data_IF_564454860689
#
_entry.id   IF_564454860689
#
_cell.length_a   1.000
_cell.length_b   1.000
_cell.length_c   1.000
_cell.angle_alpha   90.00
_cell.angle_beta   90.00
_cell.angle_gamma   90.00
#
_symmetry.space_group_name_H-M   'P 1'
#
loop_
_entity.id
_entity.type
_entity.pdbx_description
1 polymer ?
#
# COMPACT_ATOMS: atom_id res chain seq x y z
N UNK A 1 4.77 14.57 6.92
CA UNK A 1 4.45 13.29 7.16
C UNK A 1 3.39 13.39 6.12
N UNK A 2 3.49 12.74 4.86
CA UNK A 2 2.26 13.37 3.47
C UNK A 2 1.80 12.19 3.61
N UNK A 3 0.22 11.91 3.35
CA UNK A 3 -0.65 10.77 3.09
C UNK A 3 -1.40 10.75 2.22
N UNK A 4 -1.12 9.17 1.32
CA UNK A 4 -2.07 9.57 0.62
C UNK A 4 -3.55 8.23 0.64
N UNK A 5 -4.64 8.59 0.45
CA UNK A 5 -5.88 7.97 0.45
C UNK A 5 -6.31 7.62 -1.22
N UNK A 6 -5.85 6.07 -1.37
CA UNK A 6 -6.19 5.66 -2.50
C UNK A 6 -8.00 4.32 -2.43
N UNK A 7 -9.10 5.03 -3.38
CA UNK A 7 -10.43 4.10 -3.11
C UNK A 7 -10.64 3.99 -4.68
N UNK A 8 -11.66 2.61 -4.48
CA UNK A 8 -11.82 2.42 -5.77
C UNK A 8 -13.50 2.13 -5.72
N UNK A 9 -13.82 2.45 -4.73
CA UNK A 9 -15.42 1.80 -4.30
C UNK A 9 -16.27 3.75 -4.01
N UNK A 10 -17.54 4.01 -3.67
CA UNK A 10 -17.95 5.30 -2.92
C UNK A 10 -17.74 5.08 -1.39
N UNK A 11 -18.37 3.29 -0.73
CA UNK A 11 -18.09 2.84 0.13
C UNK A 11 -16.19 3.54 0.88
N UNK A 12 -15.71 3.00 -0.14
CA UNK A 12 -13.92 3.20 -0.15
C UNK A 12 -13.87 4.74 0.34
N UNK A 13 -14.51 5.69 -0.31
CA UNK A 13 -14.50 6.87 -0.69
C UNK A 13 -14.70 7.73 0.70
N UNK A 14 -16.17 7.18 1.30
CA UNK A 14 -16.88 7.72 2.74
C UNK A 14 -15.58 7.35 4.09
N UNK A 15 -14.96 6.15 3.55
CA UNK A 15 -13.60 5.36 4.71
C UNK A 15 -13.12 6.58 4.86
N UNK A 16 -11.98 6.74 3.33
CA UNK A 16 -10.97 7.80 2.95
C UNK A 16 -11.30 9.07 3.58
N UNK A 17 -12.26 9.84 3.23
CA UNK A 17 -12.59 11.21 3.99
C UNK A 17 -12.93 11.17 5.53
N UNK A 18 -13.36 9.80 5.85
CA UNK A 18 -13.36 9.65 7.51
C UNK A 18 -12.30 9.89 7.85
N UNK A 19 -11.15 9.21 7.58
CA UNK A 19 -9.41 8.92 7.84
C UNK A 19 -8.69 10.17 6.92
N UNK A 20 -8.95 10.77 6.23
CA UNK A 20 -8.61 12.08 6.22
C UNK A 20 -8.95 13.23 7.01
N UNK A 21 -9.97 13.15 7.63
CA UNK A 21 -11.03 14.26 8.59
C UNK A 21 -9.72 13.98 10.13
N UNK A 22 -9.21 12.76 10.21
CA UNK A 22 -8.23 12.23 11.57
C UNK A 22 -7.60 12.93 11.35
N UNK A 23 -6.27 12.23 10.08
CA UNK A 23 -5.13 12.46 9.26
C UNK A 23 -4.77 13.55 7.82
N UNK A 24 -4.78 14.60 7.84
CA UNK A 24 -4.71 15.16 6.64
C UNK A 24 -3.78 14.50 5.42
N UNK A 25 -4.72 14.24 4.38
CA UNK A 25 -4.15 13.84 3.45
C UNK A 25 -4.67 13.44 1.89
N UNK A 26 -3.82 13.48 0.94
CA UNK A 26 -4.44 13.89 -0.49
C UNK A 26 -5.10 12.32 -0.61
N UNK A 27 -6.44 12.74 -1.41
CA UNK A 27 -7.65 11.84 -1.55
C UNK A 27 -7.56 11.36 -3.01
N UNK A 28 -7.33 9.99 -3.76
CA UNK A 28 -7.08 9.72 -5.09
C UNK A 28 -8.45 8.88 -4.81
N UNK A 29 -9.25 9.31 -6.38
CA UNK A 29 -10.66 7.76 -7.02
C UNK A 29 -9.80 6.87 -8.06
N UNK A 30 -10.68 6.30 -8.52
CA UNK A 30 -10.25 5.35 -9.13
C UNK A 30 -9.88 5.93 -10.61
N UNK A 31 -9.90 7.26 -10.75
CA UNK A 31 -9.06 7.53 -11.98
C UNK A 31 -7.56 7.15 -12.11
N UNK A 32 -7.40 6.87 -12.92
CA UNK A 32 -5.76 6.94 -13.26
C UNK A 32 -5.27 6.35 -12.19
N UNK A 33 -5.90 5.03 -10.96
CA UNK A 33 -5.18 4.60 -9.98
C UNK A 33 -3.69 4.01 -9.91
N UNK A 34 -3.56 3.45 -11.35
CA UNK A 34 -2.00 3.06 -11.67
C UNK A 34 -0.96 4.31 -11.46
N UNK A 35 -1.43 5.01 -11.87
CA UNK A 35 -0.09 6.20 -12.38
C UNK A 35 -0.65 6.84 -10.93
N UNK A 36 -1.83 7.27 -10.56
CA UNK A 36 -1.32 7.71 -8.87
C UNK A 36 -0.73 6.80 -8.24
N UNK A 37 -0.78 5.77 -7.97
CA UNK A 37 -0.73 5.04 -7.00
C UNK A 37 1.31 4.79 -7.52
N UNK A 38 1.55 5.13 -8.83
CA UNK A 38 2.90 5.23 -9.09
C UNK A 38 3.90 6.35 -8.22
N UNK A 39 3.01 7.33 -8.85
CA UNK A 39 3.43 8.54 -8.83
C UNK A 39 3.36 9.25 -7.00
N UNK A 40 2.13 8.08 -6.41
CA UNK A 40 2.32 8.47 -4.92
C UNK A 40 3.33 7.63 -4.24
N UNK A 41 3.88 6.50 -4.83
CA UNK A 41 4.71 5.44 -4.20
C UNK A 41 6.41 6.40 -3.68
N UNK A 42 6.69 7.47 -4.56
CA UNK A 42 7.51 8.64 -5.15
C UNK A 42 8.06 9.82 -3.79
N UNK A 43 6.46 9.64 -3.65
CA UNK A 43 6.23 11.59 -3.37
C UNK A 43 5.39 11.41 -1.93
N UNK A 44 4.60 10.56 -0.88
CA UNK A 44 4.01 10.44 -0.07
C UNK A 44 5.07 9.11 0.88
N UNK A 45 4.79 9.42 1.80
CA UNK A 45 5.66 8.38 2.91
C UNK A 45 4.23 7.73 3.27
N UNK A 46 3.27 7.58 3.53
CA UNK A 46 1.90 6.62 3.78
C UNK A 46 0.97 6.88 2.40
N UNK A 47 0.57 5.74 2.27
CA UNK A 47 0.09 5.38 0.96
C UNK A 47 -1.25 4.07 1.57
N UNK A 48 -2.64 4.83 1.73
CA UNK A 48 -3.22 3.91 2.44
C UNK A 48 -4.79 3.95 1.40
N UNK A 49 -5.09 2.15 1.14
CA UNK A 49 -5.67 1.88 0.00
C UNK A 49 -6.68 1.25 0.50
N UNK A 50 -7.66 1.48 -0.06
CA UNK A 50 -9.07 0.99 0.62
C UNK A 50 -9.43 0.22 -0.37
N UNK A 51 -8.97 -1.15 -0.95
CA UNK A 51 -9.48 -1.96 -1.92
C UNK A 51 -9.06 -3.06 -1.57
N UNK A 52 -9.04 -4.15 -2.78
CA UNK A 52 -8.08 -5.60 -2.74
C UNK A 52 -7.13 -5.46 -2.82
N UNK A 53 -6.09 -6.01 -1.49
CA UNK A 53 -4.31 -6.19 -1.28
C UNK A 53 -3.97 -6.71 -3.08
N UNK A 54 -4.54 -7.25 -3.35
CA UNK A 54 -4.08 -7.88 -4.44
C UNK A 54 -3.52 -7.11 -5.59
N UNK A 55 -4.29 -5.72 -6.54
CA UNK A 55 -4.07 -5.32 -7.21
C UNK A 55 -2.96 -4.05 -6.89
N UNK A 56 -3.13 -3.72 -6.01
CA UNK A 56 -1.79 -2.77 -5.17
C UNK A 56 -1.01 -3.38 -5.03
N UNK A 57 -0.52 -4.21 -4.57
CA UNK A 57 0.61 -5.48 -4.67
C UNK A 57 1.48 -5.62 -5.70
N UNK A 58 0.48 -6.11 -6.81
CA UNK A 58 1.08 -6.29 -8.21
C UNK A 58 1.83 -4.75 -9.00
N UNK A 59 0.64 -3.47 -8.48
CA UNK A 59 1.71 -2.65 -8.96
C UNK A 59 2.36 -1.54 -8.49
N UNK A 60 2.79 -2.33 -6.92
CA UNK A 60 3.98 -1.79 -6.46
C UNK A 60 4.93 -2.65 -6.14
N UNK A 61 5.04 -4.02 -6.24
CA UNK A 61 5.86 -4.89 -6.73
C UNK A 61 7.15 -5.15 -7.73
N UNK A 62 6.84 -4.17 -8.85
CA UNK A 62 8.20 -3.88 -9.69
C UNK A 62 8.63 -2.46 -9.26
N UNK A 63 8.00 -1.59 -8.06
CA UNK A 63 8.52 -0.15 -7.82
C UNK A 63 9.48 -0.23 -6.78
N UNK A 64 9.43 -1.74 -5.72
CA UNK A 64 9.97 -1.46 -4.75
C UNK A 64 11.65 -1.32 -4.75
N UNK A 65 12.06 -0.97 -4.44
CA UNK A 65 13.87 -0.10 -4.31
C UNK A 65 14.62 -0.98 -2.99
N UNK A 66 13.99 -0.28 -1.86
CA UNK A 66 15.13 -0.24 -1.25
C UNK A 66 13.72 -0.13 0.55
N UNK A 67 13.69 -1.28 1.44
CA UNK A 67 12.57 -1.22 2.34
C UNK A 67 13.34 0.00 3.47
N UNK A 68 14.61 0.93 3.33
CA UNK A 68 14.29 2.06 4.30
C UNK A 68 13.67 3.17 3.65
N UNK A 69 13.54 3.24 2.78
CA UNK A 69 13.37 4.56 1.16
C UNK A 69 11.90 4.09 0.77
N UNK A 70 11.27 2.90 1.29
CA UNK A 70 10.06 2.63 0.63
C UNK A 70 9.25 3.13 1.53
N UNK A 71 8.11 3.77 1.00
CA UNK A 71 6.97 4.10 1.57
C UNK A 71 6.28 3.01 1.93
N UNK A 72 5.12 3.69 3.46
CA UNK A 72 4.78 2.32 4.13
C UNK A 72 3.20 2.77 3.49
N UNK A 73 3.21 1.22 3.23
CA UNK A 73 1.63 1.08 2.34
C UNK A 73 0.86 -0.04 3.07
N UNK A 74 -0.79 0.68 3.39
CA UNK A 74 -1.66 0.35 4.13
C UNK A 74 -2.93 -0.42 3.30
N UNK A 75 -3.29 -1.36 3.75
CA UNK A 75 -4.28 -1.88 2.73
C UNK A 75 -5.75 -1.88 3.82
N UNK A 76 -6.64 -1.52 3.12
CA UNK A 76 -8.17 -1.90 4.40
C UNK A 76 -9.37 -2.24 3.13
N UNK A 77 -9.91 -2.89 3.80
CA UNK A 77 -10.99 -3.72 3.22
C UNK A 77 -12.10 -2.50 3.15
N UNK A 78 -13.35 -2.68 2.21
CA UNK A 78 -14.75 -1.59 2.75
C UNK A 78 -15.28 -1.46 3.48
N UNK A 79 -15.10 -2.80 4.80
CA UNK A 79 -15.61 -2.78 6.07
C UNK A 79 -15.12 -1.85 6.96
N UNK A 80 -14.46 -1.59 6.73
CA UNK A 80 -12.91 -1.32 7.67
C UNK A 80 -12.32 -2.27 8.64
N UNK A 81 -12.88 -3.33 8.47
CA UNK A 81 -12.38 -4.49 9.26
C UNK A 81 -10.71 -4.57 8.24
N UNK A 82 -9.89 -4.64 9.36
CA UNK A 82 -8.45 -4.87 9.05
C UNK A 82 -8.18 -6.00 9.01
N UNK A 83 -8.20 -6.91 7.67
CA UNK A 83 -7.80 -8.13 7.86
C UNK A 83 -6.24 -8.52 7.78
N UNK A 84 -5.75 -7.39 7.61
CA UNK A 84 -4.20 -6.72 7.75
C UNK A 84 -3.34 -6.13 7.48
N UNK A 85 -2.59 -6.57 8.74
CA UNK A 85 -1.08 -5.69 9.16
C UNK A 85 -1.11 -4.42 8.72
N UNK A 86 -0.40 -3.60 9.46
CA UNK A 86 0.99 -2.75 8.85
C UNK A 86 1.76 -3.38 8.26
N UNK A 87 2.04 -3.82 7.03
CA UNK A 87 2.95 -4.41 6.16
C UNK A 87 4.12 -3.21 5.73
N UNK A 88 5.23 -3.41 6.33
CA UNK A 88 6.40 -3.06 5.14
C UNK A 88 5.85 -3.64 3.56
N UNK A 89 6.08 -2.45 2.53
CA UNK A 89 5.84 -3.17 1.07
C UNK A 89 6.61 -4.20 0.84
N UNK A 90 7.52 -4.59 1.39
CA UNK A 90 8.32 -5.88 1.08
C UNK A 90 7.40 -7.26 1.94
N UNK A 91 7.51 -6.72 2.88
CA UNK A 91 6.68 -7.87 3.73
C UNK A 91 5.09 -8.61 2.62
N UNK A 92 4.54 -7.31 2.32
CA UNK A 92 3.23 -7.83 1.40
C UNK A 92 3.90 -8.55 0.06
N UNK A 93 5.12 -7.91 -0.49
CA UNK A 93 5.05 -8.59 -1.19
C UNK A 93 5.71 -10.38 -1.17
N UNK A 94 6.82 -10.53 -0.42
CA UNK A 94 6.75 -11.77 -0.27
C UNK A 94 5.79 -12.54 0.45
N UNK A 95 4.88 -12.46 0.84
CA UNK A 95 3.62 -13.33 1.21
C UNK A 95 2.90 -13.54 0.38
N UNK A 96 2.95 -12.74 -1.43
CA UNK A 96 1.83 -13.17 -2.07
C UNK A 96 2.56 -13.77 -3.42
N UNK A 97 4.05 -13.80 -3.50
CA UNK A 97 4.97 -14.55 -5.16
C UNK A 97 4.82 -15.30 -4.35
N UNK A 98 4.53 -16.97 -4.98
CA UNK A 98 5.09 -18.29 -5.15
C UNK A 98 6.66 -18.59 -5.84
N UNK A 99 7.05 -17.59 -5.65
CA UNK A 99 8.63 -17.41 -6.70
C UNK A 99 9.90 -17.56 -5.61
N UNK A 100 9.98 -18.80 -5.51
CA UNK A 100 11.37 -19.26 -4.85
C UNK A 100 12.27 -18.69 -4.20
N UNK A 101 12.20 -18.81 -2.85
CA UNK A 101 12.80 -19.25 -1.51
C UNK A 101 13.89 -19.84 -2.12
N UNK A 102 15.12 -19.42 -2.49
CA UNK A 102 16.51 -19.78 -2.14
C UNK A 102 16.78 -18.56 -0.86
N UNK A 103 17.23 -19.68 -0.19
CA UNK A 103 17.74 -19.17 1.61
C UNK A 103 19.04 -18.33 1.17
N UNK A 104 19.41 -17.24 1.10
CA UNK A 104 20.60 -16.75 1.17
C UNK A 104 21.15 -16.91 2.93
N UNK A 105 21.70 -17.94 3.58
CA UNK A 105 22.26 -17.79 4.22
C UNK A 105 22.79 -17.04 4.38
N UNK A 106 22.92 -15.95 5.62
CA UNK A 106 23.91 -15.70 6.48
C UNK A 106 24.14 -16.29 7.50
N UNK A 107 24.34 -17.44 7.88
CA UNK A 107 25.45 -17.88 8.22
C UNK A 107 26.37 -17.00 9.63
N UNK A 108 25.81 -17.86 10.58
CA UNK A 108 26.70 -17.54 11.79
C UNK A 108 28.08 -16.34 12.15
N UNK A 109 27.70 -15.87 12.49
CA UNK A 109 29.12 -15.14 14.10
C UNK A 109 28.58 -15.18 15.40
#
# INVERSE_FOLDING_TARGET
MNTAYFYLTDEGGKLAHKLAAAHPGDIYNKENFKENLRAGFGKYDFLVCIMATGIVVRILAPLIVHKTSDPAVVVLDRKGNMPSAYFPVTLAVQMILPVKWRPFLVARL
#
